data_IF_750290004682
#
_entry.id   IF_750290004682
#
_cell.length_a   1.000
_cell.length_b   1.000
_cell.length_c   1.000
_cell.angle_alpha   90.00
_cell.angle_beta   90.00
_cell.angle_gamma   90.00
#
_symmetry.space_group_name_H-M   'P 1'
#
loop_
_entity.id
_entity.type
_entity.pdbx_description
1 polymer ?
#
# COMPACT_ATOMS: atom_id res chain seq x y z
N UNK A 1 8.40 -4.32 -23.88
CA UNK A 1 7.04 -3.03 -23.70
C UNK A 1 7.16 -2.33 -24.86
N UNK A 2 6.36 -1.78 -25.94
CA UNK A 2 6.40 -0.81 -26.34
C UNK A 2 6.26 0.89 -26.04
N UNK A 3 6.56 1.66 -26.21
CA UNK A 3 6.04 3.27 -25.68
C UNK A 3 5.23 3.50 -25.70
N UNK A 4 3.81 2.44 -26.97
CA UNK A 4 2.86 2.76 -26.82
C UNK A 4 1.73 2.43 -25.65
N UNK A 5 2.62 1.43 -25.02
CA UNK A 5 2.06 0.88 -23.48
C UNK A 5 1.78 2.28 -22.38
N UNK A 6 3.20 2.60 -22.36
CA UNK A 6 3.18 3.55 -21.44
C UNK A 6 2.20 5.05 -21.74
N UNK A 7 2.34 5.38 -22.98
CA UNK A 7 1.03 6.12 -23.41
C UNK A 7 0.15 6.04 -22.56
N UNK A 8 -0.66 4.34 -22.92
CA UNK A 8 -1.98 4.33 -22.49
C UNK A 8 -2.33 4.51 -20.97
N UNK A 9 -0.91 3.89 -20.28
CA UNK A 9 -1.53 3.95 -18.60
C UNK A 9 -1.42 5.45 -18.19
N UNK A 10 -0.27 6.28 -18.98
CA UNK A 10 -0.70 8.05 -18.55
C UNK A 10 -1.37 8.03 -19.05
N UNK A 11 -2.49 7.96 -20.22
CA UNK A 11 -3.50 8.74 -20.88
C UNK A 11 -4.59 8.22 -19.68
N UNK A 12 -4.64 6.71 -19.07
CA UNK A 12 -5.73 6.56 -18.34
C UNK A 12 -5.64 7.08 -16.28
N UNK A 13 -4.36 7.56 -16.06
CA UNK A 13 -3.94 7.58 -14.75
C UNK A 13 -4.73 9.28 -15.16
N UNK A 14 -4.47 10.22 -16.24
CA UNK A 14 -4.81 11.25 -16.48
C UNK A 14 -6.55 11.20 -16.55
N UNK A 15 -7.09 10.58 -17.39
CA UNK A 15 -8.56 10.06 -17.49
C UNK A 15 -9.06 10.33 -15.58
N UNK A 16 -8.76 9.01 -14.94
CA UNK A 16 -8.73 9.48 -13.68
C UNK A 16 -9.09 9.97 -12.75
N UNK A 17 -7.63 10.80 -13.08
CA UNK A 17 -7.89 12.35 -12.15
C UNK A 17 -8.80 13.41 -12.86
N UNK A 18 -9.11 13.52 -13.99
CA UNK A 18 -9.64 13.86 -14.31
C UNK A 18 -11.41 14.24 -14.07
N UNK A 19 -11.96 12.82 -14.25
CA UNK A 19 -13.29 12.28 -13.57
C UNK A 19 -13.29 12.33 -12.08
N UNK A 20 -12.23 11.72 -11.35
CA UNK A 20 -12.47 12.59 -10.16
C UNK A 20 -12.38 13.42 -9.52
N UNK A 21 -11.80 14.27 -9.71
CA UNK A 21 -11.54 15.60 -10.18
C UNK A 21 -12.94 16.53 -10.44
N UNK A 22 -13.39 16.51 -11.58
CA UNK A 22 -14.43 16.58 -12.05
C UNK A 22 -15.40 16.27 -11.45
N UNK A 23 -15.74 15.23 -10.85
CA UNK A 23 -16.83 14.80 -9.72
C UNK A 23 -16.79 15.70 -8.77
N UNK A 24 -16.06 16.29 -8.00
CA UNK A 24 -15.48 16.95 -7.17
C UNK A 24 -16.05 18.44 -7.49
N UNK A 25 -15.30 18.80 -8.54
CA UNK A 25 -16.04 20.47 -9.07
C UNK A 25 -17.13 20.25 -8.97
N UNK A 26 -17.83 19.55 -9.99
CA UNK A 26 -19.53 19.43 -10.68
C UNK A 26 -20.06 19.49 -9.18
N UNK A 27 -19.65 18.27 -8.13
CA UNK A 27 -20.58 18.51 -6.62
C UNK A 27 -20.34 19.71 -6.17
N UNK A 28 -19.16 20.73 -6.22
CA UNK A 28 -19.60 21.79 -5.38
C UNK A 28 -19.91 22.82 -6.49
N UNK A 29 -20.05 22.86 -7.77
CA UNK A 29 -20.45 23.79 -8.19
C UNK A 29 -22.23 23.56 -8.32
N UNK A 30 -22.94 22.37 -8.57
CA UNK A 30 -24.21 21.69 -8.33
C UNK A 30 -25.11 21.70 -7.12
N UNK A 31 -23.80 21.33 -6.03
CA UNK A 31 -24.37 21.42 -4.60
C UNK A 31 -25.36 22.78 -4.08
N UNK A 32 -25.81 22.77 -3.27
CA UNK A 32 -26.78 23.81 -2.57
C UNK A 32 -25.77 24.58 -1.67
N UNK A 33 -25.76 26.03 -1.75
CA UNK A 33 -24.61 26.85 -1.07
C UNK A 33 -25.77 27.37 0.25
N UNK A 34 -25.48 26.61 1.01
CA UNK A 34 -25.63 26.80 2.43
C UNK A 34 -24.82 28.04 3.22
N UNK A 35 -25.18 29.46 4.10
CA UNK A 35 -24.58 29.67 4.61
C UNK A 35 -23.37 29.67 5.68
N UNK A 36 -22.08 30.27 5.47
CA UNK A 36 -20.47 29.57 5.89
C UNK A 36 -20.52 29.71 7.55
N UNK A 37 -21.64 29.07 8.42
CA UNK A 37 -21.54 29.46 9.73
C UNK A 37 -20.58 28.71 10.65
N UNK A 38 -20.20 29.13 11.59
CA UNK A 38 -19.14 28.80 12.33
C UNK A 38 -19.51 27.14 12.50
N UNK A 39 -20.79 27.39 13.38
CA UNK A 39 -21.56 25.96 13.47
C UNK A 39 -21.36 24.54 12.21
N UNK A 40 -21.19 25.04 10.89
CA UNK A 40 -21.35 24.47 9.91
C UNK A 40 -19.75 23.64 9.98
N UNK A 41 -18.96 24.68 10.33
CA UNK A 41 -17.80 23.77 9.81
C UNK A 41 -16.83 23.41 10.97
N UNK A 42 -17.71 23.49 12.45
CA UNK A 42 -17.39 22.85 13.63
C UNK A 42 -17.10 21.35 13.48
N UNK A 43 -16.14 20.95 14.19
CA UNK A 43 -15.75 19.52 13.70
C UNK A 43 -17.21 18.93 14.54
N UNK A 44 -17.45 17.62 13.97
CA UNK A 44 -18.58 16.97 14.79
C UNK A 44 -18.20 16.45 16.26
N UNK A 45 -19.13 16.92 17.59
CA UNK A 45 -18.68 16.62 18.76
C UNK A 45 -20.61 16.96 19.31
N UNK A 46 -21.63 16.18 18.16
CA UNK A 46 -22.81 16.41 19.00
C UNK A 46 -23.60 18.02 19.69
N UNK A 47 -22.57 18.97 18.90
CA UNK A 47 -23.33 20.76 19.47
C UNK A 47 -22.00 20.98 20.76
N UNK A 48 -21.39 19.83 20.92
CA UNK A 48 -20.56 20.30 22.30
C UNK A 48 -18.88 21.16 21.50
N UNK A 49 -18.34 21.97 22.51
CA UNK A 49 -16.82 22.37 21.98
C UNK A 49 -16.05 21.38 22.47
N UNK A 50 -15.20 20.82 21.40
CA UNK A 50 -13.98 19.75 20.91
C UNK A 50 -12.78 20.71 21.87
N UNK A 51 -12.60 19.66 22.86
CA UNK A 51 -11.39 20.00 23.87
C UNK A 51 -10.27 19.00 23.46
N UNK A 52 -9.41 20.05 23.72
CA UNK A 52 -7.98 19.30 23.17
C UNK A 52 -7.85 19.68 22.20
N UNK A 53 -6.49 19.04 21.66
CA UNK A 53 -5.95 19.05 19.96
C UNK A 53 -5.57 17.65 19.39
N UNK A 54 -6.38 17.67 18.22
CA UNK A 54 -6.68 16.36 17.81
C UNK A 54 -5.60 15.67 17.40
N UNK A 55 -3.92 16.31 17.28
CA UNK A 55 -2.56 15.75 17.40
C UNK A 55 -2.31 15.28 18.31
N UNK A 56 -2.73 14.46 19.03
CA UNK A 56 -2.42 13.28 20.39
C UNK A 56 -1.39 11.93 19.58
N UNK A 57 -1.00 11.08 20.62
CA UNK A 57 0.32 10.27 20.12
C UNK A 57 -0.86 9.17 20.07
N UNK A 58 -0.91 8.50 19.05
CA UNK A 58 -1.53 7.26 18.78
C UNK A 58 -0.73 6.19 19.62
N UNK A 59 -1.39 4.62 19.01
CA UNK A 59 -0.77 3.49 19.66
C UNK A 59 0.20 3.31 18.91
N UNK A 60 1.40 2.70 19.57
CA UNK A 60 3.03 2.75 18.89
C UNK A 60 2.76 1.71 18.16
N UNK A 61 1.65 0.29 18.18
CA UNK A 61 1.33 -0.58 17.99
C UNK A 61 1.26 -0.21 16.06
N UNK A 62 0.34 1.11 15.55
CA UNK A 62 0.17 0.80 14.02
C UNK A 62 1.56 1.79 13.68
N UNK A 63 2.88 1.91 14.05
CA UNK A 63 4.17 2.00 13.73
C UNK A 63 4.67 1.03 13.69
N UNK A 64 4.83 0.16 14.64
CA UNK A 64 5.31 -1.38 14.43
C UNK A 64 4.39 -2.06 13.19
N UNK A 65 3.66 -1.92 13.42
CA UNK A 65 2.59 -2.41 11.78
C UNK A 65 2.99 -1.60 10.53
N UNK A 66 3.09 -1.23 10.50
CA UNK A 66 3.75 -0.02 9.25
C UNK A 66 5.11 -0.29 8.89
N UNK A 67 5.86 -0.44 10.03
CA UNK A 67 7.26 -0.55 9.90
C UNK A 67 7.14 -2.43 8.72
N UNK A 68 6.47 -3.14 9.81
CA UNK A 68 6.59 -4.67 9.41
C UNK A 68 6.01 -4.78 7.98
N UNK A 69 5.35 -4.08 7.45
CA UNK A 69 4.33 -3.79 6.39
C UNK A 69 5.59 -3.79 5.31
N UNK A 70 6.51 -2.87 5.51
CA UNK A 70 7.44 -2.13 4.67
C UNK A 70 8.05 -2.95 4.24
N UNK A 71 9.04 -3.65 5.54
CA UNK A 71 9.77 -4.83 5.39
C UNK A 71 9.86 -5.75 4.86
N UNK A 72 8.06 -6.27 4.69
CA UNK A 72 8.11 -7.59 4.14
C UNK A 72 7.63 -6.91 2.32
N UNK A 73 7.53 -5.84 2.36
CA UNK A 73 7.04 -5.51 0.88
C UNK A 73 8.45 -5.08 0.46
N UNK A 74 9.51 -4.68 0.60
CA UNK A 74 10.86 -4.86 0.27
C UNK A 74 10.96 -6.19 -0.32
N UNK A 75 11.01 -6.72 0.84
CA UNK A 75 11.50 -8.61 0.60
C UNK A 75 10.46 -9.28 -0.30
N UNK A 76 9.32 -8.91 -0.40
CA UNK A 76 8.55 -8.90 -2.03
C UNK A 76 8.93 -8.86 -2.91
N UNK A 77 9.47 -7.77 -3.09
CA UNK A 77 9.99 -7.06 -4.46
C UNK A 77 11.49 -8.17 -4.77
N UNK A 78 12.30 -8.65 -4.14
CA UNK A 78 13.11 -8.98 -4.28
C UNK A 78 13.15 -10.41 -4.56
N UNK A 79 11.42 -11.03 -4.72
CA UNK A 79 10.91 -12.16 -5.57
C UNK A 79 10.54 -11.93 -6.94
N UNK A 80 10.79 -10.42 -7.30
CA UNK A 80 11.14 -10.37 -8.42
C UNK A 80 11.96 -10.63 -9.48
N UNK A 81 13.28 -10.18 -9.57
CA UNK A 81 14.52 -11.01 -10.28
C UNK A 81 14.47 -12.34 -9.88
N UNK A 82 14.10 -12.89 -8.66
CA UNK A 82 13.93 -14.66 -8.87
C UNK A 82 13.40 -15.14 -9.52
N UNK A 83 12.12 -14.49 -9.76
CA UNK A 83 11.03 -15.16 -10.80
C UNK A 83 11.11 -14.89 -12.62
N UNK A 84 12.30 -13.66 -12.38
CA UNK A 84 12.21 -13.20 -14.08
C UNK A 84 13.58 -14.87 -14.18
N UNK A 85 14.29 -14.88 -13.46
CA UNK A 85 15.79 -15.80 -14.07
C UNK A 85 15.35 -17.51 -13.95
N UNK A 86 14.59 -17.32 -13.05
CA UNK A 86 13.73 -18.73 -13.14
C UNK A 86 13.34 -18.78 -14.35
N UNK A 87 12.24 -18.52 -14.73
CA UNK A 87 11.79 -18.32 -16.27
C UNK A 87 13.09 -18.45 -17.04
N UNK A 88 14.27 -17.96 -17.54
CA UNK A 88 14.88 -18.00 -18.10
C UNK A 88 15.81 -19.58 -18.26
N UNK A 89 16.19 -20.16 -17.01
CA UNK A 89 16.39 -21.29 -16.97
C UNK A 89 15.17 -22.42 -17.13
N UNK A 90 14.39 -22.46 -16.89
CA UNK A 90 13.61 -23.27 -17.32
C UNK A 90 13.10 -23.16 -19.06
N UNK A 91 13.43 -21.94 -19.81
CA UNK A 91 13.73 -21.97 -20.83
C UNK A 91 14.71 -22.59 -21.38
N UNK A 92 15.63 -22.78 -20.75
CA UNK A 92 16.80 -23.63 -21.06
C UNK A 92 17.97 -22.16 -21.58
N UNK A 93 18.23 -21.32 -21.23
CA UNK A 93 18.94 -20.25 -21.28
C UNK A 93 19.92 -20.41 -20.52
N UNK A 94 20.06 -21.04 -19.79
CA UNK A 94 20.94 -20.50 -18.45
C UNK A 94 21.46 -22.79 -17.92
N UNK A 95 22.78 -22.11 -17.57
CA UNK A 95 23.66 -22.85 -17.18
C UNK A 95 23.13 -24.00 -15.75
N UNK A 96 22.53 -23.18 -14.88
CA UNK A 96 21.88 -23.05 -13.37
C UNK A 96 20.75 -24.41 -13.58
N UNK A 97 21.26 -24.93 -12.86
CA UNK A 97 20.08 -26.51 -12.12
C UNK A 97 18.76 -25.35 -11.86
N UNK A 98 17.07 -25.78 -12.54
CA UNK A 98 16.35 -25.16 -12.03
C UNK A 98 16.17 -25.47 -10.75
N UNK A 99 16.60 -27.10 -9.91
CA UNK A 99 16.65 -27.02 -8.51
C UNK A 99 17.30 -26.23 -7.77
N UNK A 100 18.10 -25.85 -8.22
CA UNK A 100 19.21 -24.89 -6.85
C UNK A 100 18.45 -23.60 -6.79
N UNK A 101 17.43 -22.97 -8.23
CA UNK A 101 16.77 -22.03 -7.59
C UNK A 101 15.29 -22.47 -6.92
N UNK A 102 14.79 -23.09 -7.25
CA UNK A 102 13.96 -23.77 -6.68
C UNK A 102 13.59 -23.59 -4.89
N UNK A 103 15.02 -24.21 -4.18
CA UNK A 103 15.37 -24.08 -2.98
C UNK A 103 15.68 -22.63 -2.81
N UNK A 104 16.69 -21.73 -3.28
CA UNK A 104 16.61 -20.38 -3.08
C UNK A 104 14.99 -19.98 -2.82
N UNK A 105 14.37 -20.15 -3.55
CA UNK A 105 12.91 -19.53 -3.25
C UNK A 105 12.25 -19.94 -2.53
N UNK A 106 12.31 -21.11 -2.07
CA UNK A 106 11.67 -22.24 -0.26
C UNK A 106 12.45 -21.43 0.44
N UNK A 107 13.73 -21.66 -0.05
CA UNK A 107 14.44 -20.79 1.72
C UNK A 107 13.99 -19.86 1.55
N UNK A 108 14.08 -18.85 0.54
CA UNK A 108 13.78 -17.43 0.99
C UNK A 108 12.33 -17.13 1.70
N UNK A 109 11.61 -17.58 1.08
CA UNK A 109 9.76 -17.97 1.88
C UNK A 109 9.78 -18.43 3.21
N UNK A 110 10.40 -19.55 3.11
CA UNK A 110 10.59 -19.86 4.96
C UNK A 110 11.68 -18.62 5.79
N UNK A 111 12.31 -17.37 5.16
CA UNK A 111 12.48 -16.69 6.14
C UNK A 111 11.44 -15.42 6.07
N UNK A 112 10.72 -15.12 5.39
CA UNK A 112 9.53 -14.18 5.32
C UNK A 112 8.62 -15.10 5.99
N UNK A 113 7.90 -16.56 6.12
CA UNK A 113 7.39 -16.68 6.89
C UNK A 113 7.17 -17.14 8.44
N UNK A 114 8.86 -17.15 8.47
CA UNK A 114 10.06 -17.37 9.79
C UNK A 114 9.39 -15.65 10.87
N UNK A 115 10.39 -14.77 10.38
CA UNK A 115 9.76 -13.52 10.21
C UNK A 115 8.53 -12.95 10.74
N UNK A 116 7.31 -13.41 10.04
CA UNK A 116 5.98 -13.45 10.45
C UNK A 116 5.64 -14.12 11.89
N UNK A 117 6.26 -15.08 11.60
CA UNK A 117 5.74 -15.70 12.99
C UNK A 117 6.16 -15.57 13.94
N UNK A 118 7.12 -14.64 13.96
CA UNK A 118 7.81 -14.06 15.04
C UNK A 118 7.28 -13.21 16.00
N UNK A 119 6.64 -12.39 14.39
CA UNK A 119 6.14 -11.07 15.03
C UNK A 119 4.86 -11.24 15.57
N UNK A 120 4.32 -12.29 15.09
CA UNK A 120 2.79 -12.85 15.76
C UNK A 120 2.69 -13.25 17.24
N UNK A 121 3.89 -13.70 17.24
CA UNK A 121 4.34 -14.38 18.55
C UNK A 121 4.36 -13.85 19.51
N UNK A 122 5.24 -12.19 19.44
CA UNK A 122 5.89 -11.38 19.89
C UNK A 122 4.08 -10.09 20.02
N UNK A 123 3.19 -10.50 19.43
CA UNK A 123 1.43 -9.77 19.80
C UNK A 123 1.95 -8.68 19.03
N UNK A 124 2.72 -8.24 18.12
CA UNK A 124 3.18 -7.48 17.46
C UNK A 124 1.38 -6.81 16.30
N UNK A 125 1.22 -8.24 15.77
CA UNK A 125 -0.46 -8.25 15.45
C UNK A 125 -1.44 -8.34 16.14
N UNK A 126 -1.54 -8.18 17.29
CA UNK A 126 -2.62 -8.21 18.42
C UNK A 126 -3.02 -7.10 18.59
N UNK A 127 -4.49 -6.08 18.22
CA UNK A 127 -4.80 -5.19 18.37
C UNK A 127 -5.95 -5.17 19.47
N UNK A 128 -6.00 -3.89 20.09
CA UNK A 128 -6.73 -3.55 21.35
C UNK A 128 -7.44 -2.42 21.01
#
# INVERSE_FOLDING_TARGET
MQLSEYFILIFFLFLGIVVAGGAVIFGKILGPKSKETKNKFAPYECGMQTVGNARIQFKVGYYLFALLFLIFDIEALFLFPVLVHFKAIVGGETILSPVIVAIDLVVFLAILVCGLAYAWNKGILKWE
#
